data_IF_913278005640
#
_entry.id   IF_913278005640
#
_cell.length_a   1.000
_cell.length_b   1.000
_cell.length_c   1.000
_cell.angle_alpha   90.00
_cell.angle_beta   90.00
_cell.angle_gamma   90.00
#
_symmetry.space_group_name_H-M   'P 1'
#
loop_
_entity.id
_entity.type
_entity.pdbx_description
1 polymer ?
#
# COMPACT_ATOMS: atom_id res chain seq x y z
N UNK A 1 -18.48 18.48 0.08
CA UNK A 1 -16.91 18.11 -0.06
C UNK A 1 -17.22 16.60 -0.13
N UNK A 2 -16.46 15.99 -0.69
CA UNK A 2 -16.11 14.35 -0.21
C UNK A 2 -14.99 13.88 0.26
N UNK A 3 -15.08 13.97 0.98
CA UNK A 3 -13.74 13.63 2.03
C UNK A 3 -13.03 12.30 1.23
N UNK A 4 -11.82 11.84 1.19
CA UNK A 4 -11.21 10.50 0.80
C UNK A 4 -10.32 10.13 1.92
N UNK A 5 -9.35 9.16 2.04
CA UNK A 5 -8.86 8.31 3.24
C UNK A 5 -7.21 8.25 2.13
N UNK A 6 -6.37 8.48 3.00
CA UNK A 6 -5.08 7.96 2.73
C UNK A 6 -4.25 7.55 3.56
N UNK A 7 -3.01 6.57 2.77
CA UNK A 7 -2.03 6.58 4.06
C UNK A 7 -1.02 6.86 4.03
N UNK A 8 -0.64 7.34 4.98
CA UNK A 8 1.44 7.76 4.88
C UNK A 8 1.78 7.37 6.18
N UNK A 9 3.31 7.27 5.98
CA UNK A 9 4.40 6.64 7.05
C UNK A 9 4.62 7.39 7.70
N UNK A 10 5.78 7.38 8.18
CA UNK A 10 6.50 8.47 9.39
C UNK A 10 7.15 9.26 8.60
N UNK A 11 7.67 9.20 7.40
CA UNK A 11 8.78 9.98 6.54
C UNK A 11 7.95 10.83 6.02
N UNK A 12 6.44 10.70 6.12
CA UNK A 12 5.22 11.62 5.52
C UNK A 12 5.62 11.29 3.57
N UNK A 13 5.70 9.84 3.74
CA UNK A 13 5.04 9.80 1.73
C UNK A 13 3.98 8.75 1.97
N UNK A 14 3.58 9.20 1.13
CA UNK A 14 1.73 8.12 0.77
C UNK A 14 1.64 7.18 -0.29
N UNK A 15 0.93 6.51 0.41
CA UNK A 15 1.01 5.20 0.04
C UNK A 15 0.95 5.51 -1.59
N UNK A 16 0.88 4.54 -3.13
CA UNK A 16 1.13 4.73 -4.13
C UNK A 16 -0.47 3.69 -4.73
N UNK A 17 -0.66 4.00 -5.91
CA UNK A 17 -1.72 3.18 -6.53
C UNK A 17 -1.02 2.29 -7.31
N UNK A 18 0.34 2.17 -7.69
CA UNK A 18 1.31 0.89 -7.89
C UNK A 18 1.71 0.21 -6.66
N UNK A 19 1.11 0.22 -5.68
CA UNK A 19 1.71 -0.62 -4.35
C UNK A 19 3.03 -0.53 -3.75
N UNK A 20 3.37 1.25 -4.08
CA UNK A 20 4.60 1.69 -3.70
C UNK A 20 4.72 3.12 -2.83
N UNK A 21 5.78 3.55 -2.15
CA UNK A 21 5.39 4.44 -1.32
C UNK A 21 5.80 5.40 -2.39
N UNK A 22 5.16 6.95 -2.29
CA UNK A 22 5.23 8.43 -3.52
C UNK A 22 5.16 9.02 -2.29
N UNK A 23 6.01 10.25 -2.73
CA UNK A 23 5.95 11.64 -2.52
C UNK A 23 5.11 12.16 -2.22
N UNK A 24 4.05 12.41 -2.87
CA UNK A 24 2.95 13.19 -2.27
C UNK A 24 2.84 14.20 -3.84
N UNK A 25 4.35 14.44 -4.10
CA UNK A 25 4.58 15.43 -5.31
C UNK A 25 2.98 15.24 -6.75
N UNK A 26 2.68 14.50 -6.82
CA UNK A 26 1.73 13.72 -7.65
C UNK A 26 0.35 13.34 -6.88
N UNK A 27 -0.14 14.46 -6.61
CA UNK A 27 -1.70 13.67 -5.90
C UNK A 27 -2.58 12.91 -6.71
N UNK A 28 -2.24 12.53 -7.72
CA UNK A 28 -3.15 11.89 -8.44
C UNK A 28 -2.41 10.18 -8.59
N UNK A 29 -1.00 10.04 -8.34
CA UNK A 29 -0.46 8.79 -8.18
C UNK A 29 -0.89 8.35 -6.56
N UNK A 30 -1.38 9.05 -5.39
CA UNK A 30 -2.01 8.46 -4.28
C UNK A 30 -3.07 7.25 -3.97
N UNK A 31 -2.93 6.06 -3.57
CA UNK A 31 -3.82 5.63 -3.32
C UNK A 31 -5.16 6.49 -2.62
N UNK A 32 -6.36 6.02 -2.63
CA UNK A 32 -7.41 7.02 -2.00
C UNK A 32 -8.49 5.78 -1.63
N UNK A 33 -9.24 5.87 -0.63
CA UNK A 33 -9.96 5.07 0.16
C UNK A 33 -11.04 6.22 -0.35
N UNK A 34 -12.50 5.76 0.08
CA UNK A 34 -13.91 6.26 0.16
C UNK A 34 -14.10 6.14 1.75
N UNK A 35 -13.34 5.01 2.04
CA UNK A 35 -14.18 4.99 3.22
C UNK A 35 -12.60 4.46 4.45
N UNK A 36 -12.70 4.95 5.82
CA UNK A 36 -11.73 5.14 6.82
C UNK A 36 -11.41 3.30 6.92
N UNK A 37 -12.25 2.83 6.84
CA UNK A 37 -12.18 0.95 7.64
C UNK A 37 -10.94 0.87 6.03
N UNK A 38 -10.88 0.96 5.04
CA UNK A 38 -10.37 0.34 4.04
C UNK A 38 -8.70 1.05 4.05
N UNK A 39 -8.54 2.09 4.22
CA UNK A 39 -7.69 2.45 4.36
C UNK A 39 -6.91 2.49 5.47
N UNK A 40 -7.57 1.74 7.19
CA UNK A 40 -7.06 1.31 8.18
C UNK A 40 -7.04 -0.48 7.59
N UNK A 41 -7.56 -1.02 6.54
CA UNK A 41 -7.00 -1.97 6.28
C UNK A 41 -5.76 -2.40 5.81
N UNK A 42 -5.98 -1.54 4.72
CA UNK A 42 -4.39 -1.55 3.82
C UNK A 42 -3.33 -0.82 4.48
N UNK A 43 -2.86 0.35 6.07
CA UNK A 43 -1.97 0.02 6.86
C UNK A 43 -1.79 -1.26 7.41
N UNK A 44 -2.87 -2.32 8.19
CA UNK A 44 -2.84 -3.26 8.64
C UNK A 44 -1.94 -3.98 7.77
N UNK A 45 -2.46 -4.19 6.56
CA UNK A 45 -1.72 -5.42 5.75
C UNK A 45 0.00 -4.68 5.26
N UNK A 46 0.11 -3.69 5.18
CA UNK A 46 1.52 -2.98 5.19
C UNK A 46 2.09 -3.00 6.68
N UNK A 47 1.70 -2.90 7.60
CA UNK A 47 2.58 -2.67 9.23
C UNK A 47 2.37 -4.41 9.69
N UNK A 48 2.12 -5.61 9.08
CA UNK A 48 1.81 -7.04 9.08
C UNK A 48 3.47 -7.15 8.17
N UNK A 49 3.55 -6.99 7.09
CA UNK A 49 4.81 -7.05 6.40
C UNK A 49 6.06 -6.36 6.48
N UNK A 50 5.85 -5.32 7.41
CA UNK A 50 6.90 -3.70 8.10
C UNK A 50 6.33 -3.61 9.01
N UNK A 51 7.11 -4.56 10.19
CA UNK A 51 7.02 -3.93 11.53
C UNK A 51 7.51 -2.61 12.16
N UNK A 52 8.45 -2.40 11.45
CA UNK A 52 9.09 -0.74 11.60
C UNK A 52 7.95 -0.16 10.75
N UNK A 53 7.35 -0.08 10.20
CA UNK A 53 6.09 0.98 9.57
C UNK A 53 5.51 1.65 10.53
N UNK A 54 5.13 3.02 10.86
CA UNK A 54 4.59 3.60 11.66
C UNK A 54 3.63 4.61 10.95
N UNK A 55 2.81 4.18 9.70
CA UNK A 55 1.90 4.82 9.06
C UNK A 55 0.49 5.34 9.67
N UNK A 56 0.16 6.04 9.45
CA UNK A 56 -1.21 7.01 9.74
C UNK A 56 -2.09 6.52 8.57
N UNK A 57 -3.64 6.70 8.48
CA UNK A 57 -4.41 7.44 7.87
C UNK A 57 -4.93 8.53 8.28
N UNK A 58 -4.72 9.10 6.75
CA UNK A 58 -5.39 11.25 6.94
C UNK A 58 -6.36 11.05 6.18
N UNK A 59 -7.48 11.26 6.43
CA UNK A 59 -8.45 12.15 5.97
C UNK A 59 -8.34 13.29 4.88
N UNK A 60 -8.38 13.40 4.02
CA UNK A 60 -8.14 14.48 2.66
C UNK A 60 -9.05 15.21 2.25
N UNK A 61 -9.47 15.88 1.86
CA UNK A 61 -10.00 16.83 1.16
C UNK A 61 -9.94 16.67 -0.40
N UNK A 62 -11.10 16.72 -1.34
CA UNK A 62 -10.83 16.42 -2.63
C UNK A 62 -10.76 17.90 -3.47
N UNK A 63 -10.20 18.66 -4.10
CA UNK A 63 -10.02 19.60 -4.45
C UNK A 63 -10.91 19.56 -6.03
N UNK A 64 -11.10 20.79 -6.35
CA UNK A 64 -11.76 21.29 -7.31
C UNK A 64 -11.98 20.43 -8.56
N UNK A 65 -10.58 19.57 -9.25
CA UNK A 65 -9.98 18.87 -9.78
C UNK A 65 -10.21 17.35 -9.27
N UNK A 66 -10.86 17.06 -8.21
CA UNK A 66 -11.16 15.81 -7.64
C UNK A 66 -9.70 14.74 -7.38
N UNK A 67 -8.98 15.71 -6.62
CA UNK A 67 -7.44 15.73 -6.32
C UNK A 67 -7.25 15.44 -4.69
N UNK A 68 -6.85 14.59 -4.39
CA UNK A 68 -6.93 14.89 -2.88
C UNK A 68 -5.77 16.12 -2.39
N UNK A 69 -6.24 16.50 -1.36
CA UNK A 69 -5.29 18.26 -0.96
C UNK A 69 -4.25 17.28 0.11
N UNK A 70 -3.06 17.41 -0.27
CA UNK A 70 -2.33 16.46 0.61
C UNK A 70 -0.79 17.24 0.56
N UNK A 71 0.13 17.60 1.34
CA UNK A 71 1.05 17.77 1.51
C UNK A 71 2.32 17.38 0.92
N UNK A 72 4.03 17.65 0.37
CA UNK A 72 4.39 16.62 -0.70
C UNK A 72 5.05 16.15 0.45
N UNK A 73 5.91 15.27 0.56
CA UNK A 73 6.79 14.52 1.49
C UNK A 73 8.14 15.38 1.42
N UNK A 74 9.02 15.89 2.49
CA UNK A 74 10.51 16.89 2.50
C UNK A 74 11.41 15.37 2.13
N UNK A 75 11.29 14.48 2.80
CA UNK A 75 12.59 13.38 3.05
C UNK A 75 12.06 12.51 1.43
N UNK A 76 13.28 12.45 0.57
CA UNK A 76 13.09 11.88 -0.56
C UNK A 76 13.37 10.02 -0.40
N UNK A 77 12.49 9.42 -1.44
CA UNK A 77 12.16 8.26 -1.51
C UNK A 77 13.33 7.57 -1.87
N UNK A 78 13.58 6.57 -0.93
CA UNK A 78 14.92 5.89 -1.29
C UNK A 78 14.55 4.42 -2.07
N UNK A 79 14.95 4.45 -2.95
CA UNK A 79 14.85 3.66 -3.77
C UNK A 79 15.06 2.17 -3.30
N UNK A 80 13.87 1.24 -2.55
CA UNK A 80 14.68 0.08 -2.34
C UNK A 80 14.85 -0.93 -3.48
N UNK A 81 15.54 -1.75 -3.33
CA UNK A 81 15.63 -2.69 -4.72
C UNK A 81 14.59 -3.62 -4.44
N UNK A 82 13.76 -3.90 -5.32
CA UNK A 82 12.60 -4.68 -5.31
C UNK A 82 12.92 -5.99 -4.86
N UNK A 83 12.23 -6.07 -3.63
CA UNK A 83 12.07 -7.69 -3.04
C UNK A 83 11.11 -8.73 -3.74
N UNK A 84 11.89 -9.27 -3.87
CA UNK A 84 11.79 -10.26 -5.53
C UNK A 84 10.65 -11.03 -4.68
N UNK A 85 8.82 -11.28 -4.33
CA UNK A 85 8.15 -11.85 -4.32
C UNK A 85 7.69 -13.37 -4.69
N UNK A 86 9.26 -14.35 -4.63
CA UNK A 86 8.93 -15.64 -5.14
C UNK A 86 7.85 -16.25 -4.68
N UNK A 87 6.88 -16.55 -5.67
CA UNK A 87 5.69 -17.56 -4.77
C UNK A 87 6.18 -18.60 -4.39
N UNK A 88 5.35 -19.08 -3.02
CA UNK A 88 5.32 -20.31 -2.36
C UNK A 88 5.12 -21.13 -3.68
N UNK A 89 5.77 -22.12 -4.07
CA UNK A 89 5.19 -23.50 -4.79
C UNK A 89 4.51 -24.11 -3.88
N UNK A 90 3.75 -24.25 -3.82
CA UNK A 90 2.61 -25.15 -3.05
C UNK A 90 3.36 -26.45 -4.04
N UNK A 91 3.78 -27.28 -2.35
CA UNK A 91 4.37 -28.97 -2.56
C UNK A 91 3.06 -29.56 -3.54
N UNK A 92 2.88 -29.72 -4.28
CA UNK A 92 2.26 -31.26 -5.24
C UNK A 92 1.71 -32.53 -4.44
N UNK A 93 0.81 -32.57 -4.16
CA UNK A 93 0.48 -33.63 -3.07
C UNK A 93 0.83 -35.00 -4.18
N UNK A 94 2.20 -35.46 -3.77
CA UNK A 94 2.71 -36.92 -4.26
C UNK A 94 1.41 -37.66 -4.26
N UNK A 95 0.81 -37.84 -5.39
CA UNK A 95 -0.20 -39.07 -5.94
C UNK A 95 0.38 -40.64 -5.58
N UNK A 96 0.18 -41.35 -5.19
CA UNK A 96 0.44 -42.91 -4.99
C UNK A 96 0.50 -43.27 -6.28
N UNK A 97 1.13 -44.46 -7.07
CA UNK A 97 0.74 -44.83 -7.80
C UNK A 97 -0.63 -46.17 -8.11
N UNK A 98 -0.86 -46.49 -8.86
CA UNK A 98 -2.15 -47.76 -8.92
C UNK A 98 -1.54 -48.83 -9.12
N UNK A 99 -1.93 -49.30 -7.95
CA UNK A 99 -1.10 -50.79 -7.32
C UNK A 99 -1.72 -51.80 -8.35
N UNK A 100 -1.26 -51.78 -9.45
CA UNK A 100 -1.79 -53.05 -10.80
C UNK A 100 -0.84 -54.39 -10.18
N UNK A 101 -0.87 -55.45 -9.41
CA UNK A 101 -0.70 -57.14 -9.92
C UNK A 101 -1.80 -57.87 -8.73
#
# INVERSE_FOLDING_TARGET
MTDVFVVRNQLGHYWGKAKTWVDGSSPKAVLRTKHQDEAVNILFELSSRDIELRGEVIQAELSERGEPVIEPSQIPLLHEPESDESEPEEPEAEAEPPGNT
#
